data_IF_270419730026
#
_entry.id   IF_270419730026
#
_cell.length_a   1.000
_cell.length_b   1.000
_cell.length_c   1.000
_cell.angle_alpha   90.00
_cell.angle_beta   90.00
_cell.angle_gamma   90.00
#
_symmetry.space_group_name_H-M   'P 1'
#
loop_
_entity.id
_entity.type
_entity.pdbx_description
1 polymer ?
#
# COMPACT_ATOMS: atom_id res chain seq x y z
N UNK A 1 -9.67 8.53 0.83
CA UNK A 1 -8.59 8.29 1.11
C UNK A 1 -7.62 7.18 1.03
N UNK A 2 -6.63 7.33 0.57
CA UNK A 2 -5.61 6.37 -0.14
C UNK A 2 -5.10 5.29 1.39
N UNK A 3 -5.13 5.55 2.72
CA UNK A 3 -4.94 4.97 3.69
C UNK A 3 -6.07 3.69 3.73
N UNK A 4 -7.48 3.80 3.68
CA UNK A 4 -8.17 3.21 3.80
C UNK A 4 -8.10 2.01 3.03
N UNK A 5 -7.75 2.10 1.96
CA UNK A 5 -7.91 0.99 0.63
C UNK A 5 -6.30 0.11 0.88
N UNK A 6 -5.54 0.75 1.61
CA UNK A 6 -3.80 -0.04 1.95
C UNK A 6 -4.83 -1.09 2.84
N UNK A 7 -5.22 0.20 4.10
CA UNK A 7 -5.79 -1.27 5.07
C UNK A 7 -6.95 -2.29 4.82
N UNK A 8 -7.49 -2.17 4.00
CA UNK A 8 -8.37 -3.25 3.33
C UNK A 8 -7.28 -4.39 2.52
N UNK A 9 -6.56 -4.10 1.72
CA UNK A 9 -5.54 -4.57 1.22
C UNK A 9 -4.93 -5.34 2.13
N UNK A 10 -4.24 -4.98 3.03
CA UNK A 10 -3.17 -5.60 4.14
C UNK A 10 -3.94 -7.48 4.76
N UNK A 11 -5.61 -6.37 4.74
CA UNK A 11 -6.20 -7.63 5.32
C UNK A 11 -6.64 -8.28 5.11
N UNK A 12 -6.92 -8.40 3.47
CA UNK A 12 -7.07 -9.23 2.55
C UNK A 12 -6.26 -10.69 2.32
N UNK A 13 -5.48 -9.80 1.94
CA UNK A 13 -3.92 -10.50 1.77
C UNK A 13 -2.98 -11.02 2.87
N UNK A 14 -3.29 -10.58 4.45
CA UNK A 14 -2.68 -10.70 5.43
C UNK A 14 -1.32 -10.56 5.33
N UNK A 15 -1.04 -8.87 4.64
CA UNK A 15 0.02 -8.71 4.84
C UNK A 15 0.78 -7.48 5.83
N UNK A 16 1.48 -7.62 6.79
CA UNK A 16 2.48 -6.64 7.35
C UNK A 16 2.87 -5.25 6.70
N UNK A 17 1.92 -4.42 7.36
CA UNK A 17 2.35 -2.79 6.87
C UNK A 17 3.60 -2.30 6.64
N UNK A 18 4.80 -3.00 7.07
CA UNK A 18 5.97 -2.60 6.99
C UNK A 18 6.50 -3.73 5.66
N UNK A 19 6.12 -4.57 5.37
CA UNK A 19 6.19 -4.97 4.06
C UNK A 19 5.80 -4.46 2.83
N UNK A 20 4.52 -4.78 2.92
CA UNK A 20 3.49 -3.33 2.18
C UNK A 20 4.53 -2.06 2.34
N UNK A 21 4.89 -1.26 2.79
CA UNK A 21 5.61 -0.37 2.69
C UNK A 21 6.83 -0.37 1.76
N UNK A 22 8.41 -1.73 2.14
CA UNK A 22 9.05 -2.18 1.73
C UNK A 22 8.78 -2.70 -0.07
N UNK A 23 8.16 -2.85 -0.12
CA UNK A 23 7.42 -3.54 -1.89
C UNK A 23 7.05 -2.50 -2.80
N UNK A 24 5.88 -1.41 -1.93
CA UNK A 24 4.85 -0.64 -2.96
C UNK A 24 5.83 0.43 -3.00
N UNK A 25 6.58 0.84 -1.94
CA UNK A 25 6.89 2.30 -1.53
C UNK A 25 8.38 2.41 -1.42
N UNK A 26 9.18 1.58 -1.46
CA UNK A 26 10.48 1.07 -0.97
C UNK A 26 10.73 1.79 0.11
N UNK A 27 9.68 1.81 1.14
CA UNK A 27 9.80 2.30 2.80
C UNK A 27 9.18 1.75 3.34
N UNK A 28 9.50 1.39 4.45
CA UNK A 28 9.05 -0.09 5.59
C UNK A 28 7.93 0.93 6.29
N UNK A 29 8.09 2.31 6.40
CA UNK A 29 6.84 3.37 7.58
C UNK A 29 6.26 3.72 6.93
N UNK A 30 6.14 3.40 5.27
CA UNK A 30 5.27 4.30 4.59
C UNK A 30 3.70 4.37 5.13
N UNK A 31 3.33 3.02 5.52
CA UNK A 31 2.10 2.64 5.96
C UNK A 31 1.87 3.43 7.17
N UNK A 32 3.07 3.39 8.39
CA UNK A 32 2.69 3.98 9.53
C UNK A 32 2.78 5.76 9.79
N UNK A 33 3.19 6.17 8.74
CA UNK A 33 3.41 7.31 8.41
C UNK A 33 1.93 8.13 7.51
N UNK A 34 1.42 7.14 6.82
CA UNK A 34 -0.20 7.39 6.64
C UNK A 34 -1.11 7.01 7.47
N UNK A 35 -0.66 6.51 8.60
CA UNK A 35 -1.30 6.68 9.64
C UNK A 35 -1.55 7.64 10.75
N UNK A 36 -0.63 8.36 10.77
CA UNK A 36 0.13 9.49 11.13
C UNK A 36 -0.13 11.07 10.58
N UNK A 37 -0.74 11.01 9.67
CA UNK A 37 -1.12 11.70 8.68
C UNK A 37 -0.25 12.16 7.45
N UNK A 38 0.39 11.71 7.40
CA UNK A 38 1.43 11.37 6.02
C UNK A 38 0.80 11.78 5.10
N UNK A 39 0.62 13.10 3.90
CA UNK A 39 0.03 12.84 3.04
C UNK A 39 0.86 12.72 1.75
N UNK A 40 1.00 11.20 0.94
CA UNK A 40 1.66 11.62 -0.90
C UNK A 40 1.22 11.97 -1.75
N UNK A 41 2.49 12.35 -1.98
CA UNK A 41 2.54 12.91 -3.78
C UNK A 41 1.52 12.01 -4.83
N UNK A 42 0.55 12.79 -5.40
CA UNK A 42 0.14 12.11 -6.55
C UNK A 42 0.87 11.16 -7.31
N UNK A 43 1.76 10.91 -7.41
CA UNK A 43 2.65 9.97 -8.19
C UNK A 43 3.33 8.69 -7.60
N UNK A 44 3.46 9.23 -6.19
CA UNK A 44 2.86 7.91 -4.75
C UNK A 44 1.58 7.23 -4.82
N UNK A 45 0.21 7.88 -4.78
CA UNK A 45 -0.87 7.54 -4.89
C UNK A 45 -0.90 6.30 -6.20
N UNK A 46 -0.71 6.43 -7.54
CA UNK A 46 -0.63 5.97 -8.47
C UNK A 46 0.00 4.78 -8.72
N UNK A 47 1.61 5.03 -8.35
CA UNK A 47 2.10 3.61 -7.89
C UNK A 47 1.79 2.54 -7.06
N UNK A 48 1.27 3.26 -5.44
CA UNK A 48 0.96 2.48 -4.82
C UNK A 48 -0.73 2.11 -5.23
N UNK A 49 -1.46 2.37 -6.11
CA UNK A 49 -2.66 1.99 -6.76
C UNK A 49 -2.29 0.32 -7.83
N UNK A 50 -1.15 0.91 -9.00
CA UNK A 50 -0.70 0.30 -9.51
C UNK A 50 0.08 -0.60 -9.00
N UNK A 51 0.75 -0.93 -7.61
CA UNK A 51 0.75 -2.15 -6.99
C UNK A 51 -0.03 -3.34 -6.54
N UNK A 52 -1.00 -2.05 -5.64
CA UNK A 52 -1.99 -3.08 -4.98
C UNK A 52 -3.05 -3.88 -6.64
N UNK A 53 -3.26 -2.99 -7.31
CA UNK A 53 -4.25 -4.03 -8.85
C UNK A 53 -3.59 -5.27 -9.23
N UNK A 54 -1.94 -4.92 -9.29
CA UNK A 54 -0.74 -6.23 -10.28
C UNK A 54 -1.08 -7.08 -9.34
N UNK A 55 -0.79 -6.77 -8.14
CA UNK A 55 -0.62 -7.98 -6.92
C UNK A 55 -1.70 -8.83 -6.81
N UNK A 56 -2.81 -8.43 -6.92
CA UNK A 56 -4.37 -8.71 -6.85
C UNK A 56 -4.53 -9.90 -8.08
N UNK A 57 -4.29 -9.03 -9.20
CA UNK A 57 -4.14 -9.46 -10.56
C UNK A 57 -3.49 -11.03 -10.50
N UNK A 58 -2.44 -10.96 -9.86
CA UNK A 58 -1.06 -12.02 -9.59
C UNK A 58 -1.86 -12.81 -9.00
N UNK A 59 -2.59 -12.78 -7.69
CA UNK A 59 -2.90 -14.04 -7.12
C UNK A 59 -4.14 -14.37 -7.33
N UNK A 60 -5.02 -14.28 -8.28
CA UNK A 60 -6.25 -14.33 -9.18
C UNK A 60 -5.69 -14.90 -10.10
N UNK A 61 -4.71 -15.15 -10.48
CA UNK A 61 -4.44 -16.00 -11.47
C UNK A 61 -3.59 -17.13 -11.28
#
# INVERSE_FOLDING_TARGET
MLIRRIERFLREFDMPATKFGRLAAHDPRFVLDLRNGREPRSGTVSRIDRFMTDWRSARHA
#
